data_IF_103891066919
#
_entry.id   IF_103891066919
#
_cell.length_a   1.000
_cell.length_b   1.000
_cell.length_c   1.000
_cell.angle_alpha   90.00
_cell.angle_beta   90.00
_cell.angle_gamma   90.00
#
_symmetry.space_group_name_H-M   'P 1'
#
loop_
_entity.id
_entity.type
_entity.pdbx_description
1 polymer ?
#
# COMPACT_ATOMS: atom_id res chain seq x y z
N UNK A 1 8.72 -3.48 11.88
CA UNK A 1 6.82 -4.27 11.11
C UNK A 1 6.25 -3.74 11.09
N UNK A 2 5.21 -4.60 10.58
CA UNK A 2 3.67 -4.04 9.51
C UNK A 2 2.53 -5.42 10.57
N UNK A 3 2.17 -4.49 11.04
CA UNK A 3 0.60 -4.83 11.69
C UNK A 3 -0.84 -4.54 10.53
N UNK A 4 -1.29 -5.31 10.67
CA UNK A 4 -2.65 -5.38 10.02
C UNK A 4 -3.96 -5.33 10.71
N UNK A 5 -3.79 -5.53 12.33
CA UNK A 5 -4.58 -5.25 13.05
C UNK A 5 -4.03 -4.74 14.58
N UNK A 6 -4.80 -4.82 15.69
CA UNK A 6 -4.55 -3.87 16.93
C UNK A 6 -4.07 -5.16 17.80
N UNK A 7 -2.61 -5.29 18.62
CA UNK A 7 -2.29 -6.52 19.19
C UNK A 7 -1.89 -5.86 20.68
N UNK A 8 -2.43 -5.92 21.53
CA UNK A 8 -2.36 -5.67 22.88
C UNK A 8 -0.65 -5.81 23.07
N UNK A 9 0.26 -7.17 22.56
CA UNK A 9 1.38 -7.36 23.40
C UNK A 9 2.68 -6.84 22.27
N UNK A 10 1.83 -6.14 20.91
CA UNK A 10 3.13 -5.41 19.83
C UNK A 10 4.53 -4.59 20.70
N UNK A 11 3.82 -3.90 21.87
CA UNK A 11 4.75 -3.32 22.98
C UNK A 11 6.10 -3.91 23.10
N UNK A 12 5.22 -5.17 24.00
CA UNK A 12 6.31 -6.37 24.64
C UNK A 12 7.04 -7.11 23.47
N UNK A 13 6.55 -7.25 22.63
CA UNK A 13 7.18 -8.02 21.17
C UNK A 13 8.15 -7.18 20.65
N UNK A 14 7.69 -5.71 20.44
CA UNK A 14 8.47 -4.82 19.97
C UNK A 14 10.01 -4.42 20.51
N UNK A 15 9.96 -4.46 22.00
CA UNK A 15 10.89 -4.54 22.88
C UNK A 15 11.69 -5.60 22.91
N UNK A 16 11.38 -7.02 22.52
CA UNK A 16 11.64 -8.00 22.44
C UNK A 16 12.91 -8.22 21.31
N UNK A 17 12.28 -7.94 20.11
CA UNK A 17 12.92 -7.45 18.71
C UNK A 17 14.13 -6.39 19.00
N UNK A 18 14.04 -5.92 19.48
CA UNK A 18 14.59 -5.09 20.33
C UNK A 18 16.20 -5.17 20.59
N UNK A 19 16.10 -6.15 21.97
CA UNK A 19 16.72 -6.94 22.44
C UNK A 19 17.52 -7.97 21.78
N UNK A 20 16.39 -8.81 21.22
CA UNK A 20 17.23 -9.90 20.26
C UNK A 20 18.50 -9.73 18.93
N UNK A 21 18.02 -8.39 18.66
CA UNK A 21 18.54 -7.48 17.62
C UNK A 21 19.92 -7.05 18.09
N UNK A 22 20.51 -6.32 18.57
CA UNK A 22 21.00 -5.79 19.84
C UNK A 22 22.08 -6.60 20.39
N UNK A 23 21.28 -7.64 20.99
CA UNK A 23 22.47 -9.22 21.69
C UNK A 23 23.10 -9.49 20.75
N UNK A 24 22.78 -10.19 19.41
CA UNK A 24 23.01 -10.60 18.08
C UNK A 24 24.36 -9.11 17.29
N UNK A 25 23.99 -8.51 17.36
CA UNK A 25 24.70 -6.96 16.98
C UNK A 25 24.92 -5.75 17.55
N UNK A 26 25.84 -6.32 18.86
CA UNK A 26 26.22 -5.12 19.81
C UNK A 26 26.79 -3.72 19.27
N UNK A 27 25.88 -2.76 19.80
CA UNK A 27 26.28 -1.17 19.05
C UNK A 27 25.73 -0.94 17.84
N UNK A 28 25.04 -1.65 16.72
CA UNK A 28 24.17 -1.06 15.92
C UNK A 28 22.95 -0.12 16.54
N UNK A 29 22.96 1.13 15.65
CA UNK A 29 22.38 2.20 15.49
C UNK A 29 20.66 1.56 15.14
N UNK A 30 19.70 0.97 16.21
CA UNK A 30 18.75 0.53 15.64
C UNK A 30 17.71 1.43 15.90
N UNK A 31 17.21 1.93 14.51
CA UNK A 31 15.65 2.28 14.74
C UNK A 31 14.73 1.74 14.61
N UNK A 32 13.17 1.15 15.60
CA UNK A 32 12.49 0.31 15.19
C UNK A 32 10.75 1.25 14.72
N UNK A 33 10.19 0.66 13.61
CA UNK A 33 9.15 1.27 13.61
C UNK A 33 7.97 0.53 13.45
N UNK A 34 7.29 0.44 13.99
CA UNK A 34 5.77 -0.29 13.78
C UNK A 34 5.08 0.42 12.54
N UNK A 35 4.63 0.12 11.46
CA UNK A 35 3.46 0.49 10.28
C UNK A 35 2.25 -0.52 10.75
N UNK A 36 1.72 0.43 10.96
CA UNK A 36 0.16 0.09 10.96
C UNK A 36 -0.85 0.21 9.61
N UNK A 37 -1.73 -0.68 9.26
CA UNK A 37 -2.07 -0.68 7.54
C UNK A 37 -3.43 -1.56 8.17
N UNK A 38 -4.26 -1.57 9.02
CA UNK A 38 -5.62 -1.80 9.26
C UNK A 38 -6.16 -1.42 9.53
N UNK A 39 -7.79 -2.09 9.19
CA UNK A 39 -8.95 -1.36 8.67
C UNK A 39 -9.68 -0.97 9.95
N UNK A 40 -9.22 -0.93 11.55
CA UNK A 40 -9.59 0.00 12.56
C UNK A 40 -8.81 1.06 12.40
N UNK A 41 -9.50 1.66 13.68
CA UNK A 41 -8.79 2.23 14.40
C UNK A 41 -7.05 2.06 15.04
N UNK A 42 -6.12 2.62 14.81
CA UNK A 42 -5.01 2.33 16.07
C UNK A 42 -5.37 2.06 17.17
N UNK A 43 -5.13 1.34 18.11
CA UNK A 43 -5.03 1.44 19.45
C UNK A 43 -4.12 0.72 20.43
N UNK A 44 -3.20 0.22 19.58
CA UNK A 44 -1.70 0.09 20.11
C UNK A 44 -1.06 1.47 20.10
N UNK A 45 -0.28 1.15 22.15
CA UNK A 45 1.08 2.12 22.34
C UNK A 45 1.88 2.09 21.72
N UNK A 46 3.01 3.32 21.84
CA UNK A 46 4.37 3.47 20.70
C UNK A 46 5.20 2.81 21.70
N UNK A 47 4.97 2.16 22.92
CA UNK A 47 5.59 1.71 24.14
C UNK A 47 5.06 1.21 25.18
N UNK A 48 5.87 0.41 26.10
CA UNK A 48 5.81 0.09 27.38
C UNK A 48 6.60 1.50 28.38
N UNK A 49 5.96 1.69 29.82
CA UNK A 49 6.50 2.26 30.80
C UNK A 49 6.12 1.80 32.24
N UNK A 50 7.31 0.97 32.93
CA UNK A 50 6.91 0.74 34.23
C UNK A 50 7.97 1.53 35.25
N UNK A 51 8.16 0.74 36.63
CA UNK A 51 8.98 1.20 37.04
C UNK A 51 10.47 1.18 36.67
N UNK A 52 11.05 2.18 36.70
CA UNK A 52 12.48 1.83 36.37
C UNK A 52 12.76 1.36 34.78
N UNK A 53 11.38 1.43 34.32
CA UNK A 53 12.06 1.44 32.63
C UNK A 53 11.43 2.07 32.29
N UNK A 54 11.50 2.69 30.26
CA UNK A 54 10.56 3.16 29.67
C UNK A 54 11.44 2.82 27.97
N UNK A 55 10.64 2.26 27.56
CA UNK A 55 10.79 1.59 25.93
C UNK A 55 9.39 2.38 24.94
N UNK A 56 10.56 3.24 24.27
CA UNK A 56 9.63 4.05 22.91
C UNK A 56 9.79 3.25 21.75
N UNK A 57 9.20 2.96 20.45
CA UNK A 57 9.68 2.78 19.28
C UNK A 57 8.54 3.39 18.20
N UNK A 58 9.03 3.90 17.08
CA UNK A 58 8.08 4.65 16.22
C UNK A 58 7.47 4.08 15.87
N UNK A 59 5.36 4.42 16.18
CA UNK A 59 4.62 4.11 15.53
C UNK A 59 3.95 4.68 14.55
N UNK A 60 3.56 4.19 12.85
CA UNK A 60 2.94 4.68 12.03
C UNK A 60 1.77 4.58 11.75
N UNK A 61 0.66 5.09 12.05
CA UNK A 61 -0.48 4.30 10.96
C UNK A 61 -0.52 5.32 9.72
N UNK A 62 -0.64 4.36 8.58
CA UNK A 62 -0.65 4.52 7.57
C UNK A 62 -2.02 5.92 7.12
N UNK A 63 -3.21 5.68 7.68
CA UNK A 63 -4.32 6.48 7.80
C UNK A 63 -4.01 7.94 7.97
N UNK A 64 -2.50 8.10 8.54
CA UNK A 64 -2.00 9.58 9.15
C UNK A 64 -1.32 9.94 8.15
N UNK A 65 -0.91 9.56 7.05
CA UNK A 65 0.47 9.47 6.00
C UNK A 65 -0.43 10.29 4.96
N UNK A 66 0.11 11.44 4.39
CA UNK A 66 -0.29 11.72 3.43
C UNK A 66 0.06 11.42 2.30
N UNK A 67 -0.81 10.16 1.79
CA UNK A 67 -0.54 10.03 0.03
C UNK A 67 0.65 10.55 -1.08
N UNK A 68 0.21 11.58 -1.02
CA UNK A 68 1.42 12.49 -1.84
C UNK A 68 2.65 12.29 -1.21
N UNK A 69 3.45 11.89 -0.43
CA UNK A 69 4.62 11.42 -0.05
C UNK A 69 4.82 10.36 -1.00
N UNK A 70 4.32 9.55 -0.92
CA UNK A 70 4.44 8.02 -1.37
C UNK A 70 3.81 8.06 -3.11
N UNK A 71 2.87 8.92 -3.39
CA UNK A 71 2.59 8.79 -4.63
C UNK A 71 3.42 9.41 -5.74
N UNK A 72 4.35 10.83 -5.31
CA UNK A 72 5.65 11.28 -5.68
C UNK A 72 6.73 10.12 -5.60
N UNK A 73 6.95 9.02 -5.14
CA UNK A 73 7.77 8.16 -5.40
C UNK A 73 7.87 7.02 -6.53
N UNK A 74 8.88 7.52 -7.28
CA UNK A 74 8.92 6.35 -8.81
C UNK A 74 9.57 4.67 -8.17
N UNK A 75 9.16 4.24 -7.25
CA UNK A 75 8.81 2.77 -6.75
C UNK A 75 7.63 2.08 -6.96
N UNK A 76 7.60 0.71 -7.63
CA UNK A 76 5.74 0.09 -7.04
C UNK A 76 5.79 -0.23 -6.13
N UNK A 77 6.16 -0.17 -5.44
CA UNK A 77 6.51 -0.84 -3.45
C UNK A 77 5.63 0.56 -2.87
N UNK A 78 5.90 1.42 -3.50
CA UNK A 78 5.64 3.14 -2.50
C UNK A 78 4.23 3.50 -3.06
N UNK A 79 4.19 3.42 -4.13
CA UNK A 79 2.24 3.30 -5.05
C UNK A 79 1.69 2.70 -4.45
N UNK A 80 2.46 1.33 -4.04
CA UNK A 80 0.87 0.33 -3.82
C UNK A 80 0.62 0.39 -2.28
N UNK A 81 1.88 1.09 -1.88
CA UNK A 81 1.66 1.14 -0.49
C UNK A 81 0.84 2.45 -0.37
N UNK A 82 0.89 3.46 -1.06
CA UNK A 82 -0.50 4.75 -1.24
C UNK A 82 -1.76 4.63 -1.00
N UNK A 83 -2.21 3.86 -1.59
CA UNK A 83 -3.57 2.71 -1.32
C UNK A 83 -4.03 2.95 0.22
N UNK A 84 -2.84 2.80 1.31
CA UNK A 84 -3.19 2.97 2.44
C UNK A 84 -3.65 3.88 2.97
N UNK A 85 -2.50 5.21 2.75
CA UNK A 85 -2.33 6.61 2.90
C UNK A 85 -3.78 7.77 3.70
N UNK A 86 -3.67 8.21 3.88
CA UNK A 86 -4.74 9.50 3.94
C UNK A 86 -4.57 10.22 2.31
N UNK A 87 -5.64 10.31 1.98
CA UNK A 87 -5.86 10.98 0.59
C UNK A 87 -6.22 12.52 0.16
N UNK A 88 -6.32 12.91 1.72
CA UNK A 88 -7.23 14.53 2.32
C UNK A 88 -8.49 14.22 1.36
N UNK A 89 -8.54 16.05 0.53
CA UNK A 89 -9.54 16.08 -0.23
C UNK A 89 -9.41 15.76 -1.46
N UNK A 90 -8.43 14.54 -2.06
CA UNK A 90 -8.31 14.18 -3.14
C UNK A 90 -10.02 13.16 -3.17
N UNK A 91 -10.32 12.80 -4.68
CA UNK A 91 -11.26 12.20 -5.30
C UNK A 91 -10.73 10.82 -4.86
N UNK A 92 -10.82 9.49 -4.65
CA UNK A 92 -10.55 8.09 -4.36
C UNK A 92 -10.20 7.65 -5.33
N UNK A 93 -11.37 8.04 -6.84
CA UNK A 93 -10.83 7.14 -7.50
C UNK A 93 -9.75 7.37 -9.01
N UNK A 94 -9.48 8.68 -8.84
CA UNK A 94 -8.47 9.61 -9.42
C UNK A 94 -6.99 9.28 -8.67
N UNK A 95 -7.08 8.86 -7.32
CA UNK A 95 -6.01 8.23 -6.91
C UNK A 95 -5.48 6.88 -7.04
N UNK A 96 -6.70 5.91 -7.23
CA UNK A 96 -6.41 4.88 -7.82
C UNK A 96 -5.98 4.58 -8.99
N UNK A 97 -7.15 5.23 -9.77
CA UNK A 97 -6.91 5.13 -11.67
C UNK A 97 -5.02 5.78 -11.24
N UNK A 98 -4.62 7.02 -10.97
CA UNK A 98 -3.05 7.42 -10.46
C UNK A 98 -1.75 6.42 -10.28
N UNK A 99 -2.33 5.95 -9.37
CA UNK A 99 -1.12 4.53 -8.91
C UNK A 99 -1.52 3.47 -10.09
N UNK A 100 -2.58 2.68 -10.63
CA UNK A 100 -2.87 2.09 -11.63
C UNK A 100 -1.92 2.53 -12.86
N UNK A 101 -1.88 3.78 -13.41
CA UNK A 101 -1.00 4.50 -14.19
C UNK A 101 0.25 4.37 -14.07
N UNK A 102 0.64 4.93 -13.21
CA UNK A 102 2.34 4.60 -12.59
C UNK A 102 2.89 3.34 -12.24
N UNK A 103 1.77 2.23 -12.15
CA UNK A 103 2.31 1.08 -11.91
C UNK A 103 2.45 0.37 -13.38
N UNK A 104 1.59 0.69 -14.56
CA UNK A 104 1.86 0.00 -15.61
C UNK A 104 2.89 1.15 -16.66
N UNK A 105 2.99 2.02 -16.06
CA UNK A 105 4.11 2.62 -16.76
C UNK A 105 5.81 2.32 -16.02
N UNK A 106 5.81 1.89 -14.90
CA UNK A 106 7.17 1.43 -14.16
C UNK A 106 7.23 -0.16 -14.80
N UNK A 107 5.95 -0.90 -14.78
CA UNK A 107 5.64 -2.13 -14.82
C UNK A 107 5.64 -2.98 -16.24
N UNK A 108 5.26 -2.01 -16.85
CA UNK A 108 4.52 -2.18 -18.45
C UNK A 108 5.25 -3.29 -19.24
N UNK A 109 6.45 -3.86 -19.29
CA UNK A 109 7.31 -4.48 -19.74
C UNK A 109 7.77 -5.68 -18.98
N UNK A 110 7.19 -5.74 -17.80
CA UNK A 110 6.96 -6.76 -16.61
C UNK A 110 6.01 -7.29 -16.71
N UNK A 111 4.64 -8.24 -17.09
CA UNK A 111 3.48 -8.32 -17.30
C UNK A 111 3.18 -9.11 -15.60
N UNK A 112 4.18 -9.89 -15.27
CA UNK A 112 4.21 -10.88 -14.23
C UNK A 112 4.35 -10.21 -13.30
N UNK A 113 5.16 -9.03 -12.92
CA UNK A 113 5.82 -8.06 -11.67
C UNK A 113 4.31 -7.11 -11.42
N UNK A 114 4.12 -6.69 -12.98
CA UNK A 114 2.59 -5.57 -13.12
C UNK A 114 1.63 -6.53 -12.18
N UNK A 115 0.62 -7.56 -13.04
CA UNK A 115 -0.21 -8.65 -11.92
C UNK A 115 0.27 -9.00 -10.64
N UNK A 116 1.27 -8.85 -9.92
CA UNK A 116 1.42 -9.09 -8.43
C UNK A 116 1.54 -7.78 -7.73
N UNK A 117 1.37 -6.39 -8.32
CA UNK A 117 1.06 -5.24 -7.88
C UNK A 117 -0.41 -5.26 -7.81
N UNK A 118 -0.69 -5.05 -8.95
CA UNK A 118 -2.52 -5.32 -9.29
C UNK A 118 -2.86 -6.27 -8.00
N UNK A 119 -2.52 -7.45 -7.81
CA UNK A 119 -3.12 -8.50 -6.81
C UNK A 119 -2.61 -7.80 -5.35
N UNK A 120 -1.54 -7.12 -4.90
CA UNK A 120 -1.15 -6.46 -3.57
C UNK A 120 -2.26 -5.25 -3.43
N UNK A 121 -2.93 -4.41 -4.69
CA UNK A 121 -3.85 -3.32 -4.16
C UNK A 121 -4.85 -3.67 -4.06
N UNK A 122 -5.32 -4.93 -4.52
CA UNK A 122 -7.15 -5.61 -3.90
C UNK A 122 -7.05 -5.54 -2.27
N UNK A 123 -5.58 -6.62 -2.24
CA UNK A 123 -5.43 -6.75 -0.85
C UNK A 123 -5.15 -5.70 -0.30
N UNK A 124 -4.80 -4.70 -0.26
CA UNK A 124 -4.55 -3.41 0.32
C UNK A 124 -5.83 -2.86 0.36
N UNK A 125 -6.26 -2.17 -0.48
CA UNK A 125 -7.69 -1.20 -0.94
C UNK A 125 -8.86 -2.15 0.04
N UNK A 126 -8.55 -3.44 0.62
CA UNK A 126 -10.20 -4.09 1.47
C UNK A 126 -9.53 -2.95 2.80
N UNK A 127 -8.39 -3.10 3.30
CA UNK A 127 -7.88 -1.36 4.31
C UNK A 127 -8.93 -0.15 4.45
N UNK A 128 -9.29 0.29 3.17
CA UNK A 128 -9.89 1.26 3.25
C UNK A 128 -11.25 1.61 2.40
N UNK A 129 -11.85 0.10 2.50
CA UNK A 129 -13.09 0.49 1.75
C UNK A 129 -13.24 1.09 0.10
N UNK A 130 -11.87 0.86 -0.31
CA UNK A 130 -11.61 1.14 -2.11
C UNK A 130 -12.04 -0.16 -2.97
N UNK A 131 -12.92 -1.09 -2.68
CA UNK A 131 -13.13 -1.87 -3.64
C UNK A 131 -13.70 -1.52 -5.05
N UNK A 132 -14.90 -0.97 -4.99
CA UNK A 132 -15.55 0.15 -6.15
C UNK A 132 -14.62 0.73 -7.34
N UNK A 133 -13.74 1.34 -6.52
CA UNK A 133 -12.70 2.24 -7.13
C UNK A 133 -11.78 1.37 -7.96
N UNK A 134 -11.47 0.13 -7.09
CA UNK A 134 -10.18 -1.11 -7.98
C UNK A 134 -11.28 -1.46 -8.83
N UNK A 135 -12.31 -2.20 -8.92
CA UNK A 135 -13.18 -2.27 -9.81
C UNK A 135 -13.59 -1.67 -10.99
N UNK A 136 -13.49 -0.48 -10.67
CA UNK A 136 -13.44 0.51 -12.25
C UNK A 136 -12.18 0.73 -12.47
N UNK A 137 -11.17 1.22 -11.91
CA UNK A 137 -9.88 1.03 -12.08
C UNK A 137 -9.39 0.00 -13.17
N UNK A 138 -9.92 -0.92 -12.49
CA UNK A 138 -9.45 -2.53 -13.64
C UNK A 138 -10.74 -2.73 -14.76
N UNK A 139 -11.18 -2.19 -14.67
CA UNK A 139 -12.28 -2.33 -16.19
C UNK A 139 -11.66 -0.89 -17.42
N UNK A 140 -11.24 0.00 -16.70
CA UNK A 140 -9.98 0.80 -17.14
C UNK A 140 -8.94 0.24 -18.39
N UNK A 141 -8.56 -0.44 -17.52
CA UNK A 141 -6.99 -1.06 -17.65
C UNK A 141 -7.75 -1.84 -18.86
N UNK A 142 -8.62 -2.42 -18.65
CA UNK A 142 -8.47 -3.67 -19.97
C UNK A 142 -9.00 -3.07 -21.08
N UNK A 143 -10.18 -1.95 -21.23
CA UNK A 143 -10.55 -1.42 -22.30
C UNK A 143 -9.02 -0.77 -23.01
N UNK A 144 -8.23 0.06 -21.89
CA UNK A 144 -6.96 0.42 -22.71
C UNK A 144 -5.94 -0.70 -23.66
N UNK A 145 -6.36 -2.20 -22.71
CA UNK A 145 -5.02 -3.56 -23.66
C UNK A 145 -6.27 -3.64 -24.95
N UNK A 146 -7.61 -3.75 -24.93
CA UNK A 146 -8.28 -4.08 -25.65
C UNK A 146 -8.43 -3.03 -26.88
N UNK A 147 -8.35 -1.64 -26.43
CA UNK A 147 -8.20 -0.98 -27.69
C UNK A 147 -6.47 -0.76 -28.31
N UNK A 148 -5.36 -1.30 -27.96
CA UNK A 148 -4.00 -1.53 -28.25
C UNK A 148 -4.05 -2.76 -29.25
N UNK A 149 -5.04 -3.59 -29.21
CA UNK A 149 -5.26 -4.97 -30.11
C UNK A 149 -5.19 -4.47 -31.52
N UNK A 150 -3.98 -5.55 -32.57
CA UNK A 150 -4.29 -5.30 -33.89
C UNK A 150 -5.23 -5.20 -34.27
N UNK A 151 -6.38 -5.87 -33.91
CA UNK A 151 -7.79 -6.20 -34.86
C UNK A 151 -8.76 -5.36 -34.16
N UNK A 152 -8.65 -3.98 -33.22
CA UNK A 152 -9.63 -3.95 -32.55
C UNK A 152 -10.43 -2.72 -33.54
N UNK A 153 -9.88 -1.71 -34.45
CA UNK A 153 -10.76 -1.30 -35.35
C UNK A 153 -11.33 -1.94 -36.37
N UNK A 154 -10.96 -3.38 -36.58
CA UNK A 154 -11.49 -3.85 -37.74
C UNK A 154 -12.59 -4.38 -37.18
N UNK A 155 -12.55 -5.22 -36.02
CA UNK A 155 -13.94 -5.13 -35.32
C UNK A 155 -15.08 -3.90 -34.70
N UNK A 156 -14.59 -2.78 -34.92
CA UNK A 156 -15.14 -1.79 -34.58
C UNK A 156 -15.95 -1.47 -35.19
N UNK A 157 -15.00 -1.49 -36.77
CA UNK A 157 -15.57 -1.41 -37.82
C UNK A 157 -16.59 -2.21 -39.00
N UNK A 158 -16.70 -3.50 -38.22
CA UNK A 158 -17.59 -4.15 -38.48
C UNK A 158 -19.05 -4.11 -37.57
N UNK A 159 -19.09 -3.94 -36.18
CA UNK A 159 -20.19 -3.51 -35.67
C UNK A 159 -21.06 -2.25 -35.87
N UNK A 160 -19.89 -1.00 -36.36
CA UNK A 160 -20.78 0.04 -36.79
C UNK A 160 -21.36 -0.25 -38.43
N UNK A 161 -21.55 -1.62 -39.39
CA UNK A 161 -22.42 -1.78 -40.24
C UNK A 161 -23.47 -2.82 -40.70
N UNK A 162 -23.93 -2.99 -38.72
CA UNK A 162 -24.78 -3.45 -38.57
C UNK A 162 -26.01 -2.85 -38.55
#
# INVERSE_FOLDING_TARGET
>A
EIQNSNDDAMPIRMLRYMTDILLAHPGLPLQQYLIYIGPEPLTMPDGIEGPGFRYRYGLRDMRSVDCRYLLEKDTPDALVLAILCDFGDRDPQAVVNHIYTRLKALLGDDLKRFREYIAMLHILSDNRDLQAEIEEADKMLTQVDLERMPFYEAIMERGVRQ
#
